data_IF_885302588074
#
_entry.id   IF_885302588074
#
_cell.length_a   1.000
_cell.length_b   1.000
_cell.length_c   1.000
_cell.angle_alpha   90.00
_cell.angle_beta   90.00
_cell.angle_gamma   90.00
#
_symmetry.space_group_name_H-M   'P 1'
#
loop_
_entity.id
_entity.type
_entity.pdbx_description
1 polymer ?
#
# COMPACT_ATOMS: atom_id res chain seq x y z
N UNK A 1 -21.27 -1.05 14.08
CA UNK A 1 -20.56 -2.05 12.69
C UNK A 1 -19.61 -0.52 11.98
N UNK A 2 -18.79 -1.34 12.39
CA UNK A 2 -17.23 -1.14 11.12
C UNK A 2 -17.89 -0.36 10.21
N UNK A 3 -17.91 -1.12 9.02
CA UNK A 3 -18.02 -0.88 7.45
C UNK A 3 -19.51 0.28 7.26
N UNK A 4 -20.36 0.55 8.46
CA UNK A 4 -21.24 1.42 8.91
C UNK A 4 -20.25 2.67 8.80
N UNK A 5 -19.67 2.60 10.26
CA UNK A 5 -19.33 3.83 10.25
C UNK A 5 -17.67 4.25 9.24
N UNK A 6 -17.20 3.70 8.81
CA UNK A 6 -15.74 3.36 8.20
C UNK A 6 -15.87 2.77 6.50
N UNK A 7 -17.21 3.36 5.71
CA UNK A 7 -17.74 2.97 4.50
C UNK A 7 -16.02 2.68 3.40
N UNK A 8 -15.12 3.33 3.95
CA UNK A 8 -14.02 3.56 2.42
C UNK A 8 -13.09 2.67 3.33
N UNK A 9 -13.42 2.17 4.53
CA UNK A 9 -12.05 1.81 5.17
C UNK A 9 -11.55 -0.14 4.39
N UNK A 10 -10.02 0.21 3.99
CA UNK A 10 -9.57 -0.95 3.57
C UNK A 10 -9.51 -2.70 4.69
N UNK A 11 -9.59 -3.59 4.52
CA UNK A 11 -10.07 -5.40 4.96
C UNK A 11 -9.09 -5.06 6.06
N UNK A 12 -7.83 -4.69 5.98
CA UNK A 12 -6.81 -4.60 6.73
C UNK A 12 -7.28 -3.84 8.29
N UNK A 13 -7.77 -2.81 7.96
CA UNK A 13 -8.27 -1.87 9.01
C UNK A 13 -10.22 -2.89 9.98
N UNK A 14 -10.26 -3.41 8.78
CA UNK A 14 -11.28 -4.30 9.40
C UNK A 14 -10.88 -5.20 10.12
N UNK A 15 -9.80 -6.10 9.86
CA UNK A 15 -9.13 -7.11 10.39
C UNK A 15 -8.53 -6.47 11.95
N UNK A 16 -8.08 -5.23 11.55
CA UNK A 16 -7.41 -4.74 13.15
C UNK A 16 -8.33 -4.51 13.99
N UNK A 17 -9.89 -3.50 13.57
CA UNK A 17 -10.46 -3.46 14.63
C UNK A 17 -11.03 -4.72 15.37
N UNK A 18 -11.78 -6.01 14.16
CA UNK A 18 -11.78 -7.11 14.92
C UNK A 18 -11.01 -7.70 15.88
N UNK A 19 -9.84 -7.52 15.69
CA UNK A 19 -8.69 -7.87 16.78
C UNK A 19 -8.63 -7.10 18.08
N UNK A 20 -8.68 -5.89 18.16
CA UNK A 20 -9.30 -5.00 19.02
C UNK A 20 -10.17 -5.19 20.23
N UNK A 21 -11.38 -5.52 19.23
CA UNK A 21 -12.26 -6.06 19.65
C UNK A 21 -12.39 -7.38 20.46
N UNK A 22 -11.22 -8.28 20.73
CA UNK A 22 -10.56 -9.80 20.93
C UNK A 22 -11.18 -10.41 19.66
N UNK A 23 -12.03 -10.41 18.70
CA UNK A 23 -12.22 -11.55 17.75
C UNK A 23 -11.30 -12.09 16.81
N UNK A 24 -10.57 -12.72 16.46
CA UNK A 24 -10.08 -13.04 16.44
C UNK A 24 -10.16 -14.60 14.56
N UNK A 25 -10.45 -14.09 13.68
CA UNK A 25 -11.27 -14.73 12.50
C UNK A 25 -10.23 -14.91 11.23
N UNK A 26 -10.50 -16.05 10.51
CA UNK A 26 -9.32 -16.22 9.40
C UNK A 26 -9.48 -15.21 8.45
N UNK A 27 -8.91 -14.78 7.96
CA UNK A 27 -8.66 -13.29 6.61
C UNK A 27 -9.74 -14.10 5.43
N UNK A 28 -9.57 -14.80 5.38
CA UNK A 28 -10.56 -15.81 4.04
C UNK A 28 -12.40 -15.42 4.95
N UNK A 29 -12.64 -16.00 5.98
CA UNK A 29 -14.14 -15.95 6.18
C UNK A 29 -14.41 -14.07 6.56
N UNK A 30 -13.91 -13.75 6.65
CA UNK A 30 -13.88 -11.81 7.16
C UNK A 30 -13.74 -12.13 5.69
N UNK A 31 -13.19 -12.04 4.77
CA UNK A 31 -13.68 -11.49 3.23
C UNK A 31 -14.95 -12.32 2.25
N UNK A 32 -15.13 -13.35 2.89
CA UNK A 32 -16.35 -13.89 2.42
C UNK A 32 -17.55 -12.84 3.06
N UNK A 33 -17.35 -12.80 4.15
CA UNK A 33 -18.48 -11.91 5.20
C UNK A 33 -18.52 -10.57 4.28
N UNK A 34 -17.37 -9.90 3.83
CA UNK A 34 -17.79 -8.65 3.69
C UNK A 34 -18.28 -8.92 2.10
N UNK A 35 -17.88 -9.89 1.46
CA UNK A 35 -18.33 -10.01 -0.47
C UNK A 35 -20.15 -10.28 0.34
N UNK A 36 -20.28 -10.84 1.11
CA UNK A 36 -22.18 -11.33 1.49
C UNK A 36 -23.00 -9.66 2.08
N UNK A 37 -21.93 -8.85 2.52
CA UNK A 37 -22.77 -7.84 3.20
C UNK A 37 -22.27 -6.66 2.15
N UNK A 38 -21.39 -6.76 1.49
CA UNK A 38 -20.70 -5.47 0.59
C UNK A 38 -20.27 -5.67 -0.97
N UNK A 39 -20.92 -6.43 -1.64
CA UNK A 39 -20.59 -6.92 -2.93
C UNK A 39 -20.57 -5.60 -4.30
N UNK A 40 -21.51 -4.96 -3.85
CA UNK A 40 -21.17 -3.20 -4.42
C UNK A 40 -20.02 -2.38 -4.34
N UNK A 41 -20.02 -2.03 -3.10
CA UNK A 41 -18.86 -1.38 -2.48
C UNK A 41 -17.27 -2.26 -2.95
N UNK A 42 -17.44 -3.09 -2.86
CA UNK A 42 -16.12 -3.94 -3.02
C UNK A 42 -15.60 -4.12 -4.86
N UNK A 43 -16.75 -3.79 -6.03
CA UNK A 43 -16.80 -3.82 -7.57
C UNK A 43 -16.37 -2.38 -7.33
N UNK A 44 -17.39 -1.17 -6.64
CA UNK A 44 -17.00 0.00 -7.13
C UNK A 44 -15.26 0.87 -6.43
N UNK A 45 -14.97 0.20 -5.37
CA UNK A 45 -13.57 0.53 -4.73
C UNK A 45 -12.15 -0.50 -5.81
N UNK A 46 -12.33 -1.32 -6.70
CA UNK A 46 -11.81 -1.90 -8.03
C UNK A 46 -11.83 -1.12 -9.27
N UNK A 47 -12.83 -0.39 -9.10
CA UNK A 47 -13.20 0.76 -10.37
C UNK A 47 -12.39 1.88 -10.42
N UNK A 48 -12.37 2.34 -8.88
CA UNK A 48 -11.56 3.55 -8.68
C UNK A 48 -9.99 3.52 -8.68
N UNK A 49 -9.45 2.42 -9.27
CA UNK A 49 -8.04 2.37 -9.10
C UNK A 49 -7.40 3.69 -10.15
N UNK A 50 -6.85 4.77 -9.31
CA UNK A 50 -6.26 5.71 -10.11
C UNK A 50 -5.39 5.11 -11.36
N UNK A 51 -5.58 5.58 -12.60
CA UNK A 51 -4.61 4.72 -13.44
C UNK A 51 -2.94 5.70 -13.04
N UNK A 52 -2.27 4.82 -12.84
CA UNK A 52 -0.56 4.57 -12.95
C UNK A 52 -0.30 5.52 -14.23
N UNK A 53 0.14 6.85 -13.81
CA UNK A 53 0.91 7.50 -14.87
C UNK A 53 2.20 6.77 -15.20
N UNK A 54 2.61 7.03 -16.50
CA UNK A 54 4.11 6.65 -16.51
C UNK A 54 5.00 7.92 -16.35
N UNK A 55 5.86 7.48 -15.02
CA UNK A 55 6.51 8.81 -15.06
C UNK A 55 8.29 8.71 -15.43
N UNK A 56 8.09 9.79 -16.66
CA UNK A 56 9.51 9.55 -16.94
C UNK A 56 10.45 10.93 -16.99
N UNK A 57 11.19 11.09 -16.53
CA UNK A 57 12.54 12.35 -16.72
C UNK A 57 13.29 12.51 -18.13
N UNK A 58 13.01 13.60 -18.38
CA UNK A 58 13.27 13.85 -19.86
C UNK A 58 14.81 13.31 -20.11
N UNK A 59 16.04 13.94 -18.96
CA UNK A 59 17.61 13.24 -19.05
C UNK A 59 17.47 12.39 -17.74
N UNK A 60 18.81 11.84 -17.65
CA UNK A 60 19.86 11.41 -17.01
C UNK A 60 20.22 12.56 -16.36
N UNK A 61 20.73 12.21 -14.68
CA UNK A 61 20.85 12.93 -13.43
C UNK A 61 19.79 14.74 -13.54
N UNK A 62 18.86 14.55 -14.39
CA UNK A 62 17.88 15.43 -13.83
C UNK A 62 16.87 15.27 -12.58
N UNK A 63 16.82 14.32 -12.65
CA UNK A 63 15.96 14.27 -10.76
C UNK A 63 16.89 12.57 -10.38
N UNK A 64 17.11 12.82 -8.84
CA UNK A 64 16.95 11.75 -8.22
C UNK A 64 16.32 11.22 -7.48
N UNK A 65 15.54 9.57 -7.02
CA UNK A 65 14.80 9.32 -6.36
C UNK A 65 15.73 9.07 -5.03
N UNK A 66 14.86 9.14 -3.99
CA UNK A 66 15.45 8.28 -2.56
C UNK A 66 14.61 7.61 -2.10
N UNK A 67 14.95 6.55 -1.40
CA UNK A 67 13.77 6.07 -0.80
C UNK A 67 14.16 4.79 0.75
N UNK A 68 13.46 4.51 1.31
CA UNK A 68 13.99 4.43 2.80
C UNK A 68 13.37 2.82 2.87
N UNK A 69 14.40 2.09 2.93
CA UNK A 69 13.83 0.39 3.40
C UNK A 69 13.95 -0.01 5.06
N UNK A 70 12.59 0.29 5.77
CA UNK A 70 12.35 -0.14 6.92
C UNK A 70 12.61 -1.10 7.56
N UNK A 71 12.36 -2.27 6.74
CA UNK A 71 12.08 -3.72 7.07
C UNK A 71 13.16 -3.99 8.67
N UNK A 72 14.42 -3.35 8.12
CA UNK A 72 15.47 -3.75 9.55
C UNK A 72 15.29 -3.01 10.86
N UNK A 73 14.15 -2.29 11.23
CA UNK A 73 14.36 -1.11 11.84
C UNK A 73 13.93 -1.62 13.21
N UNK A 74 13.48 -3.38 13.35
CA UNK A 74 13.17 -4.00 14.47
C UNK A 74 15.11 -4.00 14.94
N UNK A 75 16.03 -4.14 14.25
CA UNK A 75 17.19 -4.71 14.43
C UNK A 75 18.18 -3.28 14.85
N UNK A 76 17.68 -1.61 14.78
CA UNK A 76 17.96 -0.26 14.59
C UNK A 76 18.45 0.38 13.04
N UNK A 77 18.42 -0.98 12.02
CA UNK A 77 18.53 -0.72 10.50
C UNK A 77 17.62 0.21 9.67
N UNK A 78 18.10 1.41 9.22
CA UNK A 78 16.89 1.80 8.02
C UNK A 78 18.45 1.88 6.74
N UNK A 79 18.07 1.30 5.82
CA UNK A 79 18.71 1.32 4.59
C UNK A 79 17.79 2.32 3.29
N UNK A 80 19.21 3.43 3.03
CA UNK A 80 18.59 4.20 2.41
C UNK A 80 19.15 4.23 0.82
N UNK A 81 18.01 4.20 -0.39
CA UNK A 81 18.69 3.62 -1.30
C UNK A 81 18.32 5.19 -2.38
N UNK A 82 19.59 5.52 -3.37
CA UNK A 82 19.35 6.22 -4.38
C UNK A 82 19.35 6.13 -5.84
N UNK A 83 18.46 6.45 -6.68
CA UNK A 83 18.24 6.33 -7.98
C UNK A 83 18.04 7.23 -8.85
N UNK A 84 18.87 7.05 -10.27
CA UNK A 84 18.27 8.39 -11.42
C UNK A 84 17.11 8.04 -11.62
N UNK A 85 16.34 9.39 -11.88
CA UNK A 85 15.08 9.54 -12.60
C UNK A 85 15.10 8.78 -13.58
N UNK A 86 15.85 9.02 -14.70
CA UNK A 86 15.62 8.74 -15.86
C UNK A 86 16.12 7.01 -15.95
N UNK A 87 17.31 6.59 -15.45
CA UNK A 87 17.78 5.39 -15.83
C UNK A 87 17.34 4.49 -15.03
N UNK A 88 16.77 4.49 -13.63
CA UNK A 88 16.79 4.01 -12.62
C UNK A 88 17.40 3.17 -11.90
N UNK A 89 18.63 3.08 -12.20
CA UNK A 89 20.04 3.16 -11.97
C UNK A 89 21.02 4.03 -10.56
N UNK A 90 21.40 2.83 -9.60
CA UNK A 90 22.56 3.59 -8.80
C UNK A 90 23.71 3.94 -9.75
N UNK A 91 24.32 5.46 -10.29
CA UNK A 91 24.75 5.71 -11.21
C UNK A 91 26.59 6.39 -9.93
N UNK A 92 27.75 5.71 -10.58
CA UNK A 92 28.11 5.79 -9.42
C UNK A 92 29.71 6.74 -10.34
N UNK A 93 29.38 6.92 -11.16
CA UNK A 93 30.14 7.88 -11.79
C UNK A 93 30.33 9.39 -11.65
N UNK A 94 30.93 10.08 -10.59
CA UNK A 94 31.22 11.46 -10.45
C UNK A 94 32.08 11.92 -11.96
#
# INVERSE_FOLDING_TARGET
MFRAEKPDSGIRYLVGFLRTQGVRVQRRRIFSSVNRVDPLGRTLRRRTTIPRTKYIVSRPNAMWHIDGHHKLNLWGFVIHGIADGRSRTVRYRI
#
